data_IF_651486655001
#
_entry.id   IF_651486655001
#
_cell.length_a   1.000
_cell.length_b   1.000
_cell.length_c   1.000
_cell.angle_alpha   90.00
_cell.angle_beta   90.00
_cell.angle_gamma   90.00
#
_symmetry.space_group_name_H-M   'P 1'
#
loop_
_entity.id
_entity.type
_entity.pdbx_description
1 polymer ?
#
# COMPACT_ATOMS: atom_id res chain seq x y z
N UNK A 1 4.83 0.18 5.67
CA UNK A 1 4.53 -0.25 7.02
C UNK A 1 3.47 -0.44 7.82
N UNK A 2 3.49 -0.97 9.06
CA UNK A 2 2.42 -1.34 9.78
C UNK A 2 2.93 -2.03 11.40
N UNK A 3 2.18 -1.63 12.29
CA UNK A 3 2.29 -1.94 13.31
C UNK A 3 1.19 -2.53 14.34
N UNK A 4 1.30 -3.65 14.71
CA UNK A 4 -0.26 -3.82 15.83
C UNK A 4 -0.04 -3.32 17.16
N UNK A 5 -1.22 -2.64 17.46
CA UNK A 5 -1.10 -2.07 19.02
C UNK A 5 -2.30 -2.15 19.95
N UNK A 6 -2.18 -2.47 21.05
CA UNK A 6 -3.33 -2.44 22.43
C UNK A 6 -4.08 -0.45 22.11
N UNK A 7 -3.41 -0.19 21.77
CA UNK A 7 -3.81 1.42 21.48
C UNK A 7 -3.89 2.48 20.13
N UNK A 8 -3.99 3.52 20.64
CA UNK A 8 -4.03 4.40 19.89
C UNK A 8 -3.58 6.15 19.93
N UNK A 9 -2.30 6.02 20.46
CA UNK A 9 -1.52 6.78 20.74
C UNK A 9 -0.73 7.78 19.45
N UNK A 10 -0.06 8.88 19.73
CA UNK A 10 0.36 9.84 18.77
C UNK A 10 1.99 8.85 18.56
N UNK A 11 2.06 8.34 19.61
CA UNK A 11 3.57 7.71 19.98
C UNK A 11 3.33 6.41 18.45
N UNK A 12 2.06 5.85 18.57
CA UNK A 12 2.03 4.50 17.94
C UNK A 12 2.11 4.90 16.28
N UNK A 13 1.48 5.75 16.29
CA UNK A 13 1.61 6.77 14.83
C UNK A 13 3.26 7.07 14.56
N UNK A 14 3.91 7.66 15.17
CA UNK A 14 4.99 8.28 15.09
C UNK A 14 6.16 6.56 15.05
N UNK A 15 5.75 5.97 16.01
CA UNK A 15 6.75 4.38 15.57
C UNK A 15 6.31 3.72 14.46
N UNK A 16 5.46 3.91 13.54
CA UNK A 16 4.54 3.07 12.58
C UNK A 16 5.18 4.21 11.12
N UNK A 17 5.36 5.75 11.55
CA UNK A 17 6.17 5.98 10.39
C UNK A 17 7.57 6.05 10.56
N UNK A 18 8.32 6.21 11.35
CA UNK A 18 10.09 5.68 12.03
C UNK A 18 9.69 4.45 10.56
N UNK A 19 9.28 2.85 10.95
CA UNK A 19 9.24 1.96 10.41
C UNK A 19 8.97 2.16 8.82
N UNK A 20 8.32 3.43 8.33
CA UNK A 20 7.77 3.48 6.68
C UNK A 20 9.05 4.14 6.29
N UNK A 21 9.61 5.28 6.97
CA UNK A 21 11.05 6.06 6.66
C UNK A 21 12.06 5.05 6.48
N UNK A 22 12.18 3.99 7.22
CA UNK A 22 13.19 3.23 7.25
C UNK A 22 13.35 1.84 6.34
N UNK A 23 12.05 1.46 6.02
CA UNK A 23 11.25 0.40 5.04
C UNK A 23 11.15 1.66 3.44
N UNK A 24 11.73 2.43 3.30
CA UNK A 24 12.10 3.30 2.42
C UNK A 24 13.49 3.35 1.82
N UNK A 25 13.88 3.89 2.69
CA UNK A 25 15.40 4.66 2.77
C UNK A 25 15.37 5.85 3.30
N UNK A 26 14.39 6.52 3.33
CA UNK A 26 14.01 7.70 3.15
C UNK A 26 14.64 8.68 4.68
N UNK A 27 14.90 7.57 5.57
CA UNK A 27 15.68 8.19 6.86
C UNK A 27 17.16 8.50 6.86
N UNK A 28 18.14 7.64 5.70
CA UNK A 28 19.34 7.62 5.48
C UNK A 28 20.08 8.56 4.23
N UNK A 29 18.84 9.26 3.53
CA UNK A 29 18.81 9.72 2.16
C UNK A 29 18.65 11.06 2.72
N UNK A 30 19.27 12.81 1.99
CA UNK A 30 18.70 14.00 1.61
C UNK A 30 17.59 14.00 0.51
N UNK A 31 16.46 13.86 0.58
CA UNK A 31 15.85 14.04 -0.58
C UNK A 31 14.54 15.31 -0.31
N UNK A 32 14.66 15.93 -1.61
CA UNK A 32 14.00 17.00 -1.81
C UNK A 32 12.44 17.34 -1.44
N UNK A 33 12.06 16.38 -1.44
CA UNK A 33 10.63 16.02 -1.38
C UNK A 33 10.44 14.82 -0.27
N UNK A 34 9.81 15.23 0.67
CA UNK A 34 9.79 14.01 2.08
C UNK A 34 7.96 13.48 1.28
N UNK A 35 7.51 12.31 2.00
CA UNK A 35 6.39 11.99 1.77
C UNK A 35 5.88 13.16 2.94
N UNK A 36 3.91 12.72 2.01
CA UNK A 36 3.20 13.50 3.13
C UNK A 36 2.51 12.37 3.37
N UNK A 37 1.97 12.86 4.81
CA UNK A 37 1.10 12.00 6.04
C UNK A 37 -0.34 12.67 5.73
N UNK A 38 -1.26 11.86 5.01
CA UNK A 38 -2.71 11.54 4.91
C UNK A 38 -3.25 10.79 5.87
N UNK A 39 -4.05 11.63 6.35
CA UNK A 39 -4.83 11.53 7.69
C UNK A 39 -6.32 11.71 8.02
N UNK A 40 -7.02 11.39 8.53
CA UNK A 40 -7.91 11.76 9.24
C UNK A 40 -8.24 12.57 10.55
N UNK A 41 -9.02 13.20 11.01
CA UNK A 41 -9.25 14.22 12.14
C UNK A 41 -9.23 13.57 13.18
N UNK A 42 -8.60 12.16 14.18
CA UNK A 42 -8.60 11.54 14.86
C UNK A 42 -7.52 11.89 15.58
N UNK A 43 -7.78 11.28 17.44
CA UNK A 43 -7.16 12.19 18.57
C UNK A 43 -5.88 12.10 18.54
N UNK A 44 -5.24 10.86 17.43
CA UNK A 44 -3.96 10.75 17.77
C UNK A 44 -2.89 11.73 16.28
N UNK A 45 -4.05 11.98 15.22
CA UNK A 45 -3.62 12.98 14.38
C UNK A 45 -3.47 14.30 14.47
N UNK A 46 -4.27 14.89 15.43
CA UNK A 46 -4.54 16.20 16.11
C UNK A 46 -3.42 16.36 17.37
N UNK A 47 -2.74 15.87 17.41
CA UNK A 47 -1.80 15.78 18.78
C UNK A 47 -0.73 16.84 18.61
N UNK A 48 -0.19 17.82 19.40
CA UNK A 48 0.77 18.41 19.19
C UNK A 48 2.07 17.79 19.17
N UNK A 49 2.06 16.50 20.13
CA UNK A 49 3.41 15.99 19.81
C UNK A 49 3.35 14.98 18.31
N UNK A 50 2.63 14.69 17.59
CA UNK A 50 3.06 14.51 16.57
C UNK A 50 3.07 15.69 15.05
N UNK A 51 2.88 16.83 15.71
CA UNK A 51 2.93 17.80 14.59
C UNK A 51 4.82 18.40 14.79
N UNK A 52 4.92 18.20 16.00
CA UNK A 52 6.88 18.14 15.83
C UNK A 52 7.53 17.25 15.33
N UNK A 53 7.02 15.96 15.85
CA UNK A 53 7.70 14.74 15.33
C UNK A 53 7.86 15.22 13.58
N UNK A 54 6.36 15.15 12.73
CA UNK A 54 6.62 15.84 11.28
C UNK A 54 7.20 16.71 11.18
N UNK A 55 7.41 17.76 11.91
CA UNK A 55 7.84 18.98 11.50
C UNK A 55 9.96 18.70 11.46
N UNK A 56 10.12 18.13 12.49
CA UNK A 56 11.29 17.43 12.74
C UNK A 56 11.98 16.29 11.49
N UNK A 57 10.93 15.85 11.77
CA UNK A 57 11.26 14.77 10.02
C UNK A 57 11.44 15.32 8.60
N UNK A 58 10.36 16.80 8.65
CA UNK A 58 10.20 17.38 7.23
C UNK A 58 9.32 17.08 6.53
N UNK A 59 8.16 16.48 7.03
CA UNK A 59 7.11 15.91 6.18
C UNK A 59 5.83 16.86 6.55
N UNK A 60 4.78 17.30 5.60
CA UNK A 60 3.64 17.02 5.59
C UNK A 60 2.76 16.68 5.78
N UNK A 61 1.95 17.13 6.79
CA UNK A 61 0.43 16.85 7.02
C UNK A 61 -0.52 17.11 6.35
N UNK A 62 -1.11 16.55 5.51
CA UNK A 62 -2.65 16.36 5.32
C UNK A 62 -3.47 15.97 6.09
N UNK A 63 -4.98 16.35 6.13
CA UNK A 63 -6.11 16.19 7.34
C UNK A 63 -7.14 16.28 6.56
N UNK A 64 -8.23 15.10 6.08
CA UNK A 64 -9.02 15.08 5.34
C UNK A 64 -10.10 16.10 5.81
N UNK A 65 -10.58 16.70 5.11
CA UNK A 65 -11.50 17.77 5.40
C UNK A 65 -13.12 16.60 5.74
N UNK A 66 -13.56 17.45 7.12
CA UNK A 66 -14.31 16.80 8.18
C UNK A 66 -15.61 16.24 6.99
N UNK A 67 -16.29 15.24 7.03
CA UNK A 67 -17.46 14.87 6.34
C UNK A 67 -17.32 14.71 4.54
N UNK A 68 -15.90 15.01 4.59
CA UNK A 68 -15.33 14.00 3.03
C UNK A 68 -14.54 12.52 3.06
N UNK A 69 -15.43 11.83 3.43
CA UNK A 69 -14.81 10.43 3.27
C UNK A 69 -14.25 9.76 2.10
N UNK A 70 -14.22 10.47 0.40
CA UNK A 70 -13.43 10.18 -0.26
C UNK A 70 -11.81 10.16 -0.33
N UNK A 71 -11.34 10.73 0.66
CA UNK A 71 -9.86 10.92 0.71
C UNK A 71 -9.10 9.95 1.29
N UNK A 72 -10.26 9.27 1.91
CA UNK A 72 -9.28 8.58 2.70
C UNK A 72 -10.09 6.73 2.34
N UNK A 73 -10.54 7.03 0.91
CA UNK A 73 -11.33 5.46 0.50
C UNK A 73 -10.29 4.53 0.20
N UNK A 74 -9.46 4.60 -0.24
CA UNK A 74 -7.98 3.97 -0.21
C UNK A 74 -7.67 3.05 0.99
N UNK A 75 -7.35 3.84 2.11
CA UNK A 75 -6.99 2.87 3.14
C UNK A 75 -7.98 2.08 3.31
N UNK A 76 -9.67 2.85 3.46
CA UNK A 76 -10.61 2.03 3.93
C UNK A 76 -10.61 0.81 3.50
N UNK A 77 -10.69 0.78 2.37
CA UNK A 77 -10.55 -0.50 1.50
C UNK A 77 -10.07 -1.99 1.99
N UNK A 78 -8.65 -0.60 2.12
CA UNK A 78 -7.53 -1.71 2.54
C UNK A 78 -7.80 -2.44 3.80
N UNK A 79 -8.08 -1.37 5.02
CA UNK A 79 -8.70 -1.85 6.00
C UNK A 79 -9.53 -3.26 6.16
N UNK A 80 -10.68 -2.30 5.55
CA UNK A 80 -12.20 -3.52 4.97
C UNK A 80 -11.29 -4.73 4.22
N UNK A 81 -10.82 -5.16 3.40
CA UNK A 81 -9.91 -6.04 2.92
C UNK A 81 -9.06 -6.81 3.92
N UNK A 82 -8.45 -6.79 4.94
CA UNK A 82 -7.60 -6.70 5.92
C UNK A 82 -8.38 -7.55 6.91
N UNK A 83 -9.46 -7.11 7.56
CA UNK A 83 -10.66 -7.19 8.37
C UNK A 83 -11.38 -8.65 7.74
N UNK A 84 -11.56 -8.25 6.57
CA UNK A 84 -12.14 -9.68 6.02
C UNK A 84 -11.68 -10.99 5.88
N UNK A 85 -9.93 -10.90 5.80
CA UNK A 85 -9.16 -12.04 6.11
C UNK A 85 -9.14 -12.32 7.33
N UNK A 86 -8.67 -11.46 8.00
CA UNK A 86 -8.09 -11.88 9.36
C UNK A 86 -9.23 -12.04 10.66
N UNK A 87 -10.39 -11.45 9.92
CA UNK A 87 -11.74 -12.56 10.91
C UNK A 87 -12.16 -13.43 10.78
N UNK A 88 -11.87 -13.99 9.66
CA UNK A 88 -11.94 -15.80 9.12
C UNK A 88 -11.44 -16.52 9.90
N UNK A 89 -10.11 -16.59 11.33
CA UNK A 89 -9.54 -17.02 11.94
C UNK A 89 -9.77 -16.53 13.53
N UNK A 90 -9.55 -17.15 14.25
CA UNK A 90 -9.29 -17.20 16.07
C UNK A 90 -8.07 -17.09 15.90
N UNK A 91 -7.41 -15.90 16.49
CA UNK A 91 -6.04 -16.00 16.66
C UNK A 91 -5.77 -16.01 18.85
N UNK A 92 -5.36 -17.11 19.21
CA UNK A 92 -4.88 -17.53 20.85
C UNK A 92 -3.82 -16.87 21.30
N UNK A 93 -2.90 -15.65 20.39
CA UNK A 93 -1.87 -15.12 20.99
C UNK A 93 -1.69 -13.90 19.91
N UNK A 94 -1.28 -13.23 20.66
CA UNK A 94 -1.03 -11.71 19.94
C UNK A 94 0.19 -11.84 18.87
N UNK A 95 1.08 -12.96 18.95
CA UNK A 95 2.33 -12.84 17.74
C UNK A 95 1.22 -13.92 16.29
N UNK A 96 0.58 -14.39 16.82
CA UNK A 96 -0.47 -15.51 15.53
C UNK A 96 -1.23 -14.66 14.90
N UNK A 97 -1.75 -13.25 15.02
CA UNK A 97 -2.37 -12.32 14.99
C UNK A 97 -1.12 -11.18 13.72
N UNK A 98 -0.05 -11.02 14.83
CA UNK A 98 0.84 -10.39 13.63
C UNK A 98 1.49 -11.26 12.64
N UNK A 99 1.55 -12.38 12.34
CA UNK A 99 2.12 -13.07 11.63
C UNK A 99 1.23 -13.16 10.44
N UNK A 100 -0.29 -13.32 10.53
CA UNK A 100 -1.15 -13.45 9.94
C UNK A 100 -1.30 -11.80 9.19
N UNK A 101 -1.49 -10.77 9.90
CA UNK A 101 -1.08 -9.35 9.29
C UNK A 101 -0.10 -9.67 8.08
N UNK A 102 1.34 -9.99 8.65
CA UNK A 102 2.46 -9.89 7.86
C UNK A 102 2.48 -10.71 6.77
N UNK A 103 1.95 -11.49 6.41
CA UNK A 103 1.33 -12.76 5.51
C UNK A 103 0.82 -11.80 5.16
N UNK A 104 -0.49 -11.05 5.09
CA UNK A 104 -1.62 -10.60 4.43
C UNK A 104 -0.65 -9.33 3.67
N UNK A 105 -0.18 -8.27 4.91
CA UNK A 105 0.33 -7.58 3.84
C UNK A 105 1.48 -7.76 2.60
N UNK A 106 2.07 -8.79 3.05
CA UNK A 106 3.11 -9.70 1.66
C UNK A 106 2.41 -9.53 0.49
N UNK A 107 1.65 -10.39 0.93
CA UNK A 107 0.52 -11.03 -0.39
C UNK A 107 -0.01 -9.41 -1.40
N UNK A 108 -0.36 -8.84 -0.32
CA UNK A 108 -1.27 -7.10 -0.81
C UNK A 108 -0.07 -6.81 -1.70
N UNK A 109 0.52 -6.63 -0.96
CA UNK A 109 1.98 -5.84 -1.94
C UNK A 109 2.55 -6.10 -3.01
N UNK A 110 2.67 -8.08 -2.83
CA UNK A 110 3.55 -8.21 -3.99
C UNK A 110 2.72 -9.16 -4.70
N UNK A 111 1.99 -10.08 -4.56
CA UNK A 111 0.86 -10.98 -5.21
C UNK A 111 -0.27 -9.70 -5.24
N UNK A 112 -1.15 -9.82 -5.00
CA UNK A 112 -2.02 -8.84 -5.35
C UNK A 112 -2.47 -8.09 -6.70
N UNK A 113 -3.42 -8.35 -7.89
CA UNK A 113 -3.39 -7.49 -8.75
C UNK A 113 -4.61 -6.58 -8.49
N UNK A 114 -3.88 -5.09 -9.22
CA UNK A 114 -5.26 -4.48 -8.99
C UNK A 114 -5.55 -3.61 -9.85
N UNK A 115 -6.73 -3.75 -10.25
CA UNK A 115 -7.37 -3.05 -11.33
C UNK A 115 -7.10 -1.65 -11.71
N UNK A 116 -7.30 -0.87 -10.55
CA UNK A 116 -6.82 0.55 -10.48
C UNK A 116 -5.44 0.49 -10.82
N UNK A 117 -4.99 0.20 -11.01
CA UNK A 117 -2.97 -0.20 -11.29
C UNK A 117 -2.91 -1.01 -12.67
N UNK A 118 -3.77 -0.94 -13.27
CA UNK A 118 -3.92 -1.63 -14.95
C UNK A 118 -3.69 -2.98 -14.53
N UNK A 119 -3.98 -3.94 -13.08
CA UNK A 119 -3.47 -5.06 -13.00
C UNK A 119 -2.17 -5.48 -12.46
N UNK A 120 -1.51 -4.49 -12.26
CA UNK A 120 0.27 -4.30 -11.37
C UNK A 120 -0.12 -4.63 -9.53
N UNK A 121 1.22 -4.70 -8.98
CA UNK A 121 0.77 -5.04 -7.51
C UNK A 121 1.30 -3.68 -7.08
N UNK A 122 0.90 -3.42 -6.09
CA UNK A 122 1.48 -2.41 -5.25
C UNK A 122 2.87 -2.39 -5.12
N UNK A 123 3.65 -3.02 -5.01
CA UNK A 123 4.89 -2.92 -5.44
C UNK A 123 6.01 -2.95 -6.59
N UNK A 124 4.92 -2.94 -7.76
CA UNK A 124 5.51 -3.34 -9.14
C UNK A 124 5.13 -1.33 -9.23
N UNK A 125 3.98 -1.00 -8.36
CA UNK A 125 4.25 0.78 -8.96
C UNK A 125 5.08 1.47 -8.17
N UNK A 126 5.22 1.25 -7.11
CA UNK A 126 6.10 1.80 -6.19
C UNK A 126 7.52 2.10 -6.20
N UNK A 127 7.89 0.78 -6.56
CA UNK A 127 9.76 0.25 -7.30
C UNK A 127 9.64 0.80 -8.79
N UNK A 128 8.72 1.28 -9.17
CA UNK A 128 8.85 2.06 -10.81
C UNK A 128 8.92 0.55 -11.95
N UNK A 129 8.38 -0.50 -11.65
CA UNK A 129 8.95 -1.69 -12.92
C UNK A 129 7.48 -1.61 -13.30
N UNK A 130 6.78 -0.99 -12.83
CA UNK A 130 5.33 -1.07 -13.53
C UNK A 130 5.08 -1.04 -15.10
N UNK A 131 5.75 0.17 -15.57
CA UNK A 131 5.95 0.44 -17.27
C UNK A 131 6.29 -0.35 -18.27
N UNK A 132 7.45 -0.90 -17.01
CA UNK A 132 8.44 -2.35 -17.81
C UNK A 132 7.18 -3.33 -18.02
N UNK A 133 6.83 -3.55 -16.76
CA UNK A 133 5.98 -4.78 -16.99
C UNK A 133 4.72 -4.76 -18.20
N UNK A 134 3.82 -3.36 -18.21
CA UNK A 134 2.88 -3.11 -19.09
C UNK A 134 3.39 -3.17 -20.85
N UNK A 135 4.43 -2.58 -20.76
CA UNK A 135 5.50 -3.11 -22.19
C UNK A 135 5.47 -4.42 -22.64
N UNK A 136 6.32 -5.33 -21.59
CA UNK A 136 6.44 -6.81 -21.53
C UNK A 136 4.76 -7.49 -22.28
N UNK A 137 3.77 -7.45 -21.22
CA UNK A 137 2.66 -7.77 -21.28
C UNK A 137 1.76 -7.51 -22.46
N UNK A 138 2.03 -6.05 -23.18
CA UNK A 138 1.55 -5.99 -24.87
C UNK A 138 2.50 -6.40 -25.58
N UNK A 139 3.60 -6.82 -25.66
CA UNK A 139 4.17 -7.55 -26.74
C UNK A 139 3.91 -8.96 -26.76
N UNK A 140 3.58 -9.40 -25.59
CA UNK A 140 3.53 -10.50 -25.33
C UNK A 140 1.77 -10.74 -25.86
N UNK A 141 0.81 -10.08 -25.44
CA UNK A 141 -0.71 -9.80 -26.05
C UNK A 141 -0.16 -9.45 -28.16
N UNK A 142 0.45 -9.05 -28.61
CA UNK A 142 0.35 -8.76 -29.99
C UNK A 142 1.12 -10.43 -30.31
N UNK A 143 2.03 -10.68 -30.32
CA UNK A 143 2.41 -11.84 -30.26
C UNK A 143 1.55 -13.44 -30.01
N UNK A 144 0.40 -13.11 -29.22
CA UNK A 144 0.00 -14.37 -29.08
C UNK A 144 -1.39 -13.97 -30.00
N UNK A 145 -2.11 -13.04 -30.15
CA UNK A 145 -2.56 -12.72 -31.23
C UNK A 145 -2.38 -13.27 -32.61
N UNK A 146 -1.36 -12.77 -33.25
CA UNK A 146 -0.54 -12.45 -33.96
C UNK A 146 -0.79 -14.52 -34.77
N UNK A 147 0.03 -14.94 -33.70
CA UNK A 147 -0.33 -16.72 -33.30
C UNK A 147 -1.60 -17.54 -33.83
N UNK A 148 -2.19 -16.78 -32.77
CA UNK A 148 -4.15 -17.11 -32.91
C UNK A 148 -4.47 -17.02 -34.21
N UNK A 149 -4.60 -15.62 -34.88
CA UNK A 149 -4.36 -15.51 -35.95
C UNK A 149 -4.01 -16.61 -37.14
N UNK A 150 -2.87 -16.63 -37.23
CA UNK A 150 -1.87 -17.94 -37.96
C UNK A 150 -2.83 -19.27 -38.11
N UNK A 151 -2.71 -19.83 -36.84
CA UNK A 151 -3.22 -20.64 -36.74
C UNK A 151 -4.57 -21.50 -37.44
N UNK A 152 -5.64 -20.19 -37.00
CA UNK A 152 -6.93 -19.84 -37.45
C UNK A 152 -6.95 -20.10 -38.81
N UNK A 153 -6.06 -19.15 -39.45
CA UNK A 153 -5.62 -19.06 -41.10
C UNK A 153 -5.57 -20.76 -41.73
N UNK A 154 -4.84 -21.04 -40.97
CA UNK A 154 -4.06 -22.45 -41.52
C UNK A 154 -5.23 -23.80 -40.88
N UNK A 155 -5.94 -23.80 -40.40
CA UNK A 155 -7.23 -24.60 -40.28
C UNK A 155 -8.69 -24.54 -40.48
N UNK A 156 -8.37 -23.21 -41.43
CA UNK A 156 -10.27 -22.76 -42.50
C UNK A 156 -9.33 -23.27 -43.92
N UNK A 157 -8.12 -23.19 -44.29
CA UNK A 157 -7.50 -23.70 -45.72
C UNK A 157 -7.59 -25.34 -45.48
#
# INVERSE_FOLDING_TARGET
AWKLCSGMAASDVQDTLNLALEASGLDEVNVVHRPRLLSDNGPSYISGDLAEYLADKGMQHTRGAPYHPQTQGKIERWHQTLKNRILLENYFLPGDLEAQIDAFVGYYNHQRYHESLNNLTPADVYTGRGQTILLEREKIKRRTMKLRRLQHAQSAA
#
